data_IF_918241619342
#
_entry.id   IF_918241619342
#
_cell.length_a   1.000
_cell.length_b   1.000
_cell.length_c   1.000
_cell.angle_alpha   90.00
_cell.angle_beta   90.00
_cell.angle_gamma   90.00
#
_symmetry.space_group_name_H-M   'P 1'
#
loop_
_entity.id
_entity.type
_entity.pdbx_description
1 polymer ?
#
# COMPACT_ATOMS: atom_id res chain seq x y z
N UNK A 1 29.83 16.40 -13.03
CA UNK A 1 28.41 16.45 -12.57
C UNK A 1 28.10 16.38 -11.11
N UNK A 2 27.42 17.27 -9.62
CA UNK A 2 27.54 16.75 -8.89
C UNK A 2 26.47 15.71 -8.79
N UNK A 3 26.88 14.45 -8.02
CA UNK A 3 26.14 13.59 -7.48
C UNK A 3 24.53 14.15 -6.90
N UNK A 4 23.66 13.54 -7.16
CA UNK A 4 22.34 14.20 -6.55
C UNK A 4 22.42 13.56 -5.17
N UNK A 5 22.63 14.13 -4.21
CA UNK A 5 22.23 13.93 -2.77
C UNK A 5 20.83 13.23 -2.43
N UNK A 6 21.34 11.89 -2.04
CA UNK A 6 20.06 11.11 -1.78
C UNK A 6 19.30 12.15 -1.00
N UNK A 7 18.02 11.62 -0.57
CA UNK A 7 17.77 12.23 0.55
C UNK A 7 17.48 12.16 1.57
N UNK A 8 18.11 10.31 2.00
CA UNK A 8 17.88 10.02 3.08
C UNK A 8 19.51 9.39 2.55
N UNK A 9 20.34 9.48 3.83
CA UNK A 9 22.18 9.13 4.76
C UNK A 9 21.98 7.25 4.57
N UNK A 10 22.14 6.86 3.68
CA UNK A 10 22.06 5.22 3.86
C UNK A 10 22.79 5.09 5.12
N UNK A 11 24.26 5.37 4.97
CA UNK A 11 25.37 4.89 6.54
C UNK A 11 24.81 5.57 7.79
N UNK A 12 24.47 6.53 7.57
CA UNK A 12 23.59 7.21 9.20
C UNK A 12 22.12 6.41 9.69
N UNK A 13 21.80 5.93 8.43
CA UNK A 13 20.25 5.41 8.64
C UNK A 13 20.79 3.80 9.12
N UNK A 14 21.77 3.29 8.81
CA UNK A 14 22.03 2.14 9.03
C UNK A 14 22.70 1.98 10.70
N UNK A 15 23.59 3.05 11.35
CA UNK A 15 24.48 3.29 12.30
C UNK A 15 22.69 3.88 13.33
N UNK A 16 21.64 4.16 12.90
CA UNK A 16 20.53 4.84 13.51
C UNK A 16 20.02 3.33 13.94
N UNK A 17 20.05 2.68 13.02
CA UNK A 17 19.33 1.16 13.17
C UNK A 17 20.52 0.11 14.26
N UNK A 18 21.52 0.15 13.59
CA UNK A 18 22.52 -0.38 15.16
C UNK A 18 21.92 -0.25 16.13
N UNK A 19 22.31 1.33 16.20
CA UNK A 19 22.19 1.68 17.91
C UNK A 19 20.48 1.38 18.69
N UNK A 20 19.45 1.58 17.78
CA UNK A 20 18.08 1.25 18.23
C UNK A 20 17.90 -0.27 18.41
N UNK A 21 18.69 -1.12 17.83
CA UNK A 21 18.20 -2.53 17.99
C UNK A 21 19.11 -2.90 19.07
N UNK A 22 20.23 -2.26 19.57
CA UNK A 22 21.06 -2.47 21.04
C UNK A 22 20.28 -1.89 22.26
N UNK A 23 19.57 -1.15 22.08
CA UNK A 23 18.32 -0.75 23.10
C UNK A 23 17.82 -1.29 22.84
N UNK A 24 16.91 -2.07 22.07
CA UNK A 24 16.11 -2.95 22.07
C UNK A 24 15.69 -4.47 22.34
N UNK A 25 17.37 -4.70 22.21
CA UNK A 25 18.11 -6.00 23.19
C UNK A 25 17.69 -5.68 24.75
N UNK A 26 18.63 -4.51 25.50
CA UNK A 26 18.76 -4.19 26.38
C UNK A 26 17.24 -4.52 26.82
N UNK A 27 16.51 -3.57 26.33
CA UNK A 27 15.19 -3.35 27.00
C UNK A 27 14.35 -5.14 27.04
N UNK A 28 14.52 -5.96 26.13
CA UNK A 28 13.92 -7.12 26.23
C UNK A 28 15.19 -8.44 27.39
N UNK A 29 16.50 -7.65 27.50
CA UNK A 29 17.24 -8.55 28.28
C UNK A 29 16.37 -8.24 29.96
N UNK A 30 16.13 -6.85 30.35
CA UNK A 30 15.95 -6.06 30.66
C UNK A 30 14.13 -6.45 31.16
N UNK A 31 13.23 -7.51 30.76
CA UNK A 31 11.97 -7.51 30.63
C UNK A 31 11.31 -6.60 30.68
N UNK A 32 12.19 -4.85 30.17
CA UNK A 32 10.94 -3.84 29.42
C UNK A 32 10.09 -3.79 28.39
N UNK A 33 9.45 -3.03 27.90
CA UNK A 33 8.96 -2.61 27.12
C UNK A 33 10.12 -2.34 25.89
N UNK A 34 10.48 -2.58 24.65
CA UNK A 34 11.16 -1.96 23.80
C UNK A 34 10.82 -0.10 23.36
N UNK A 35 12.01 0.05 23.74
CA UNK A 35 11.93 1.80 23.35
C UNK A 35 11.08 2.09 22.07
N UNK A 36 10.63 3.36 22.26
CA UNK A 36 9.93 3.66 21.03
C UNK A 36 11.10 4.48 19.53
N UNK A 37 10.40 4.21 18.33
CA UNK A 37 11.76 3.85 17.32
C UNK A 37 12.11 5.66 17.28
N UNK A 38 13.37 5.89 17.70
CA UNK A 38 14.10 7.37 17.20
C UNK A 38 13.32 7.85 16.17
N UNK A 39 13.33 9.22 16.13
CA UNK A 39 13.02 10.47 15.38
C UNK A 39 13.33 10.45 13.96
N UNK A 40 14.86 10.26 14.36
CA UNK A 40 15.57 10.67 12.85
C UNK A 40 15.20 8.91 11.77
N UNK A 41 15.09 7.74 12.54
CA UNK A 41 14.64 6.86 11.51
C UNK A 41 13.08 6.75 11.29
N UNK A 42 12.30 7.27 11.88
CA UNK A 42 10.70 8.08 11.72
C UNK A 42 10.70 9.31 10.54
N UNK A 43 11.53 10.16 10.38
CA UNK A 43 12.10 11.18 9.22
C UNK A 43 11.98 10.29 8.16
N UNK A 44 12.81 9.51 8.23
CA UNK A 44 13.55 8.66 6.96
C UNK A 44 12.71 7.90 6.35
N UNK A 45 11.47 7.02 7.40
CA UNK A 45 10.72 6.14 6.69
C UNK A 45 10.08 7.22 6.14
N UNK A 46 9.25 8.28 6.84
CA UNK A 46 8.25 9.24 6.35
C UNK A 46 8.64 9.58 4.94
N UNK A 47 10.53 10.38 4.81
CA UNK A 47 10.79 10.68 3.42
C UNK A 47 10.92 9.63 2.30
N UNK A 48 11.12 8.58 2.39
CA UNK A 48 11.07 7.41 1.41
C UNK A 48 9.54 7.11 0.81
N UNK A 49 8.47 6.97 1.68
CA UNK A 49 7.26 6.77 1.53
C UNK A 49 6.66 8.27 0.82
N UNK A 50 7.14 9.64 1.13
CA UNK A 50 6.75 10.70 0.44
C UNK A 50 6.88 10.55 -1.05
N UNK A 51 8.76 10.27 -1.16
CA UNK A 51 8.91 10.36 -2.19
C UNK A 51 8.84 8.89 -3.09
N UNK A 52 8.54 7.98 -3.07
CA UNK A 52 7.59 7.26 -3.34
C UNK A 52 6.52 7.04 -3.95
N UNK A 53 6.04 7.88 -3.46
CA UNK A 53 4.33 7.87 -3.43
C UNK A 53 4.11 9.30 -4.70
N UNK A 54 5.21 9.98 -4.90
CA UNK A 54 5.21 10.67 -6.41
C UNK A 54 5.61 10.50 -7.40
N UNK A 55 6.33 9.28 -7.55
CA UNK A 55 6.46 8.24 -8.52
C UNK A 55 5.47 8.18 -9.15
N UNK A 56 5.32 8.60 -10.93
CA UNK A 56 4.26 8.13 -11.64
C UNK A 56 3.69 7.00 -11.54
N UNK A 57 4.13 5.73 -10.84
CA UNK A 57 3.42 4.97 -10.82
C UNK A 57 2.35 4.93 -9.30
N UNK A 58 2.24 5.85 -8.83
CA UNK A 58 1.80 5.66 -7.38
C UNK A 58 0.71 7.49 -7.32
N UNK A 59 1.38 8.14 -8.13
CA UNK A 59 0.74 9.50 -8.13
C UNK A 59 -0.39 9.62 -8.57
N UNK A 60 -1.27 9.14 -9.04
CA UNK A 60 -2.26 9.05 -9.79
C UNK A 60 -3.73 8.85 -8.57
N UNK A 61 -3.17 8.70 -7.75
CA UNK A 61 -4.05 7.92 -6.68
C UNK A 61 -4.86 8.66 -5.66
N UNK A 62 -6.26 8.58 -6.01
CA UNK A 62 -6.46 9.79 -4.44
C UNK A 62 -6.55 9.80 -3.00
N UNK A 63 -6.01 8.24 -2.90
CA UNK A 63 -6.00 7.91 -1.76
C UNK A 63 -4.34 7.52 -1.29
N UNK A 64 -3.40 8.65 -1.92
CA UNK A 64 -1.98 9.01 -1.87
C UNK A 64 -1.51 8.93 -0.27
N UNK A 65 -2.26 9.18 0.38
CA UNK A 65 -1.76 9.63 1.82
C UNK A 65 -1.98 8.56 2.75
N UNK A 66 -2.92 7.64 2.23
CA UNK A 66 -3.51 6.16 2.92
C UNK A 66 -2.45 4.88 2.73
N UNK A 67 -1.91 5.55 1.27
CA UNK A 67 -0.90 4.63 1.06
C UNK A 67 0.39 4.48 1.98
N UNK A 68 1.00 6.33 1.81
CA UNK A 68 2.00 6.61 2.69
C UNK A 68 1.70 5.72 3.91
N UNK A 69 0.46 6.49 4.68
CA UNK A 69 0.31 6.14 6.28
C UNK A 69 0.50 4.00 6.32
N UNK A 70 -0.27 3.40 5.46
CA UNK A 70 0.25 2.24 5.61
C UNK A 70 1.51 1.54 5.00
N UNK A 71 2.51 2.34 4.26
CA UNK A 71 3.61 2.36 4.05
C UNK A 71 4.48 2.52 5.73
N UNK A 72 4.06 3.42 6.05
CA UNK A 72 4.94 4.08 7.49
C UNK A 72 4.85 3.02 8.48
N UNK A 73 3.21 2.61 8.61
CA UNK A 73 2.64 1.41 9.96
C UNK A 73 3.60 0.06 9.39
N UNK A 74 3.68 -0.59 8.14
CA UNK A 74 4.40 -1.42 8.15
C UNK A 74 5.41 -1.46 8.03
N UNK A 75 6.75 -0.32 8.10
CA UNK A 75 8.14 -0.15 8.24
C UNK A 75 7.92 -0.39 9.52
N UNK A 76 7.38 0.46 10.29
CA UNK A 76 7.40 0.46 11.89
C UNK A 76 7.55 -1.13 12.40
N UNK A 77 6.45 -1.91 12.04
CA UNK A 77 6.13 -3.09 12.34
C UNK A 77 7.37 -4.38 11.94
N UNK A 78 7.82 -3.74 10.92
CA UNK A 78 8.96 -4.77 10.57
C UNK A 78 10.52 -4.31 10.80
N UNK A 79 10.61 -2.90 11.70
CA UNK A 79 11.44 -2.99 11.66
C UNK A 79 12.87 -3.59 12.32
N UNK A 80 12.16 -4.03 13.42
CA UNK A 80 12.66 -5.34 14.03
C UNK A 80 13.30 -6.30 13.63
N UNK A 81 13.14 -6.49 12.28
CA UNK A 81 13.40 -7.59 11.16
C UNK A 81 14.54 -6.98 10.08
N UNK A 82 14.98 -6.28 10.43
CA UNK A 82 16.00 -5.77 9.84
C UNK A 82 17.29 -6.20 10.23
N UNK A 83 18.22 -7.18 9.71
CA UNK A 83 19.13 -7.46 9.86
C UNK A 83 20.77 -7.14 9.50
N UNK A 84 21.27 -5.85 10.21
CA UNK A 84 22.66 -4.89 9.31
C UNK A 84 23.49 -5.77 9.08
N UNK A 85 23.66 -7.25 9.56
CA UNK A 85 24.99 -8.15 9.62
C UNK A 85 24.64 -9.23 8.23
N UNK A 86 22.98 -9.00 7.54
CA UNK A 86 22.61 -9.57 6.50
C UNK A 86 22.80 -8.23 5.23
N UNK A 87 22.46 -7.38 5.57
CA UNK A 87 22.44 -6.33 4.45
C UNK A 87 22.88 -5.21 5.24
N UNK A 88 23.29 -4.08 4.35
CA UNK A 88 24.39 -3.03 4.94
C UNK A 88 23.12 -1.71 3.73
N UNK A 89 22.03 -1.83 3.66
CA UNK A 89 21.40 -1.54 3.02
C UNK A 89 19.91 -0.72 3.04
N UNK A 90 19.67 0.12 4.39
CA UNK A 90 18.32 -0.38 4.77
C UNK A 90 17.10 0.83 4.60
N UNK A 91 17.80 1.67 3.80
CA UNK A 91 17.29 2.18 2.56
C UNK A 91 16.65 1.50 1.33
N UNK A 92 17.34 0.29 0.92
CA UNK A 92 16.23 -0.40 0.24
C UNK A 92 14.98 -1.31 1.19
N UNK A 93 15.64 -1.84 1.77
CA UNK A 93 14.69 -2.52 2.95
C UNK A 93 13.36 -1.94 2.79
N UNK A 94 13.44 -0.60 3.54
CA UNK A 94 12.42 -0.02 3.43
C UNK A 94 11.88 0.64 2.36
N UNK A 95 12.00 0.94 1.51
CA UNK A 95 11.19 0.86 0.03
C UNK A 95 10.96 0.02 -0.32
N UNK A 96 11.56 -1.32 -0.44
CA UNK A 96 10.57 -2.64 -0.87
C UNK A 96 9.59 -2.37 -0.48
N UNK A 97 9.29 -3.03 1.57
CA UNK A 97 8.52 -2.59 2.46
C UNK A 97 7.24 -1.91 2.06
N UNK A 98 7.53 -0.46 1.74
CA UNK A 98 6.52 0.42 1.45
C UNK A 98 6.15 0.41 0.10
N UNK A 99 7.03 -0.20 -0.61
CA UNK A 99 6.19 -0.41 -2.56
C UNK A 99 5.20 -1.58 -2.15
N UNK A 100 5.24 -2.47 -1.22
CA UNK A 100 4.10 -3.30 -1.42
C UNK A 100 3.14 -3.28 -0.65
N UNK A 101 3.68 -1.98 0.61
CA UNK A 101 2.40 -1.67 1.33
C UNK A 101 1.39 -0.85 0.68
N UNK A 102 2.12 0.00 -0.61
CA UNK A 102 1.22 0.88 -1.64
C UNK A 102 0.39 -0.81 -2.75
N UNK A 103 0.72 -1.55 -3.45
CA UNK A 103 0.90 -2.37 -4.09
C UNK A 103 -1.09 -3.37 -3.49
N UNK A 104 -0.92 -3.57 -2.21
CA UNK A 104 -1.54 -4.06 -1.51
C UNK A 104 -2.85 -3.38 -1.03
N UNK A 105 -2.78 -1.58 -0.95
CA UNK A 105 -3.51 -0.64 -0.59
C UNK A 105 -4.11 -0.29 -2.30
N UNK A 106 -3.39 -0.31 -3.18
CA UNK A 106 -4.53 -0.30 -4.40
C UNK A 106 -4.88 -1.34 -5.13
N UNK A 107 -4.66 -2.87 -4.30
CA UNK A 107 -5.72 -3.98 -4.98
C UNK A 107 -6.91 -3.80 -3.81
N UNK A 108 -6.54 -3.75 -2.51
CA UNK A 108 -7.42 -3.20 -1.35
C UNK A 108 -8.84 -2.11 -2.13
N UNK A 109 -8.49 -1.65 -2.49
CA UNK A 109 -9.41 0.06 -2.97
C UNK A 109 -10.21 -0.42 -4.70
N UNK A 110 -8.75 -0.89 -5.82
CA UNK A 110 -9.91 -1.52 -6.19
C UNK A 110 -10.50 -2.76 -6.07
N UNK A 111 -10.54 -3.83 -5.04
CA UNK A 111 -11.73 -4.68 -4.67
C UNK A 111 -13.10 -4.06 -3.86
N UNK A 112 -12.91 -3.25 -3.49
CA UNK A 112 -13.94 -2.26 -2.82
C UNK A 112 -14.57 -1.38 -3.95
N UNK A 113 -13.38 -0.68 -5.04
CA UNK A 113 -14.45 -0.11 -6.35
C UNK A 113 -15.51 -1.37 -7.30
N UNK A 114 -14.86 -2.66 -6.69
CA UNK A 114 -15.18 -3.54 -7.32
C UNK A 114 -16.82 -4.38 -6.91
N UNK A 115 -16.75 -4.26 -5.91
CA UNK A 115 -17.84 -4.10 -4.52
C UNK A 115 -18.90 -3.54 -4.77
N UNK A 116 -18.67 -2.21 -4.47
CA UNK A 116 -19.52 -0.81 -4.43
C UNK A 116 -20.34 -0.93 -6.43
N UNK A 117 -19.54 -1.07 -7.54
CA UNK A 117 -19.86 -1.43 -8.74
C UNK A 117 -20.96 -2.48 -8.76
N UNK A 118 -20.74 -3.07 -8.68
CA UNK A 118 -21.37 -4.66 -8.25
C UNK A 118 -22.76 -4.59 -7.86
N UNK A 119 -22.70 -4.20 -6.61
CA UNK A 119 -23.75 -3.95 -5.55
C UNK A 119 -25.17 -2.94 -6.35
N UNK A 120 -24.57 -1.84 -6.60
CA UNK A 120 -25.30 -0.76 -7.50
C UNK A 120 -25.87 -1.35 -8.88
N UNK A 121 -25.10 -2.12 -9.39
CA UNK A 121 -25.60 -2.95 -10.83
C UNK A 121 -26.49 -4.21 -10.41
N UNK A 122 -26.27 -4.31 -9.29
CA UNK A 122 -27.65 -5.72 -8.65
C UNK A 122 -28.46 -4.76 -7.97
N UNK A 123 -28.67 -3.53 -7.41
CA UNK A 123 -30.06 -3.35 -7.04
C UNK A 123 -31.08 -2.35 -8.40
N UNK A 124 -30.22 -1.83 -9.20
CA UNK A 124 -30.47 -1.22 -10.58
C UNK A 124 -31.31 -3.01 -11.10
N UNK A 125 -30.71 -3.87 -11.24
CA UNK A 125 -31.51 -5.41 -12.27
C UNK A 125 -32.65 -5.16 -10.78
N UNK A 126 -32.45 -5.16 -9.87
CA UNK A 126 -33.62 -5.36 -8.81
C UNK A 126 -34.81 -4.86 -8.89
N UNK A 127 -34.71 -3.57 -9.16
CA UNK A 127 -35.30 -2.34 -9.30
C UNK A 127 -36.14 -2.61 -10.82
N UNK A 128 -35.38 -2.60 -11.86
CA UNK A 128 -36.43 -3.04 -13.63
C UNK A 128 -37.17 -3.98 -13.12
N UNK A 129 -36.76 -5.60 -12.46
CA UNK A 129 -37.67 -6.83 -12.18
C UNK A 129 -38.60 -6.13 -11.33
N UNK A 130 -39.08 -5.25 -10.61
CA UNK A 130 -39.73 -4.71 -10.12
C UNK A 130 -40.79 -3.49 -10.78
N UNK A 131 -40.10 -3.19 -11.57
CA UNK A 131 -41.14 -2.16 -12.55
C UNK A 131 -41.13 -2.86 -14.05
N UNK A 132 -42.29 -2.93 -14.25
CA UNK A 132 -43.02 -3.58 -15.57
C UNK A 132 -42.58 -2.86 -16.81
N UNK A 133 -42.25 -1.37 -16.65
CA UNK A 133 -42.30 -0.14 -17.24
C UNK A 133 -40.79 0.05 -18.14
N UNK A 134 -41.26 -0.80 -19.88
CA UNK A 134 -39.95 -0.68 -20.33
C UNK A 134 -39.13 1.04 -20.79
N UNK A 135 -39.84 2.19 -20.35
CA UNK A 135 -38.71 3.19 -20.80
C UNK A 135 -38.04 3.39 -19.10
N UNK A 136 -38.19 2.55 -18.09
CA UNK A 136 -37.68 2.58 -16.96
C UNK A 136 -36.30 1.61 -17.02
N UNK A 137 -36.38 0.66 -17.52
CA UNK A 137 -34.85 0.04 -18.50
C UNK A 137 -33.83 0.77 -19.24
N UNK A 138 -34.13 1.92 -19.84
CA UNK A 138 -32.80 2.43 -20.88
C UNK A 138 -32.10 3.70 -20.27
N UNK A 139 -32.97 4.15 -19.32
CA UNK A 139 -32.48 4.84 -18.14
C UNK A 139 -31.25 4.58 -16.83
N UNK A 140 -31.95 3.30 -16.31
CA UNK A 140 -31.34 2.72 -15.27
C UNK A 140 -29.95 1.61 -15.77
N UNK A 141 -29.31 2.14 -17.16
CA UNK A 141 -28.33 1.18 -17.49
C UNK A 141 -26.73 1.80 -16.72
N UNK A 142 -26.06 0.84 -15.81
CA UNK A 142 -25.00 1.70 -15.56
C UNK A 142 -23.72 1.78 -16.57
N UNK A 143 -23.20 3.03 -16.34
CA UNK A 143 -22.55 3.77 -17.19
C UNK A 143 -21.46 2.49 -17.72
N UNK A 144 -20.87 2.83 -19.18
CA UNK A 144 -20.37 1.81 -19.47
C UNK A 144 -18.78 1.70 -18.85
N UNK A 145 -18.33 2.87 -18.48
CA UNK A 145 -17.23 2.47 -17.32
C UNK A 145 -17.51 1.51 -16.18
N UNK A 146 -18.40 1.75 -16.07
CA UNK A 146 -18.72 0.65 -14.54
C UNK A 146 -18.78 -0.60 -14.93
N UNK A 147 -18.98 -1.08 -16.44
CA UNK A 147 -19.69 -2.35 -17.19
C UNK A 147 -18.00 -2.94 -17.55
N UNK A 148 -16.93 -2.09 -18.22
CA UNK A 148 -15.44 -2.38 -18.80
C UNK A 148 -14.84 -2.40 -17.32
N UNK A 149 -15.51 -1.75 -16.22
CA UNK A 149 -14.27 -1.82 -14.95
C UNK A 149 -14.47 -3.45 -14.07
N UNK A 150 -15.71 -3.52 -14.24
CA UNK A 150 -16.19 -4.84 -13.62
C UNK A 150 -15.55 -5.88 -14.12
N UNK A 151 -16.29 -6.08 -15.36
CA UNK A 151 -15.17 -7.39 -16.83
C UNK A 151 -13.69 -7.08 -16.44
N UNK A 152 -13.03 -6.21 -16.75
CA UNK A 152 -11.60 -5.96 -16.21
C UNK A 152 -11.21 -6.67 -14.96
N UNK A 153 -11.97 -6.51 -13.90
CA UNK A 153 -11.92 -6.80 -12.76
C UNK A 153 -12.00 -8.34 -12.74
N UNK A 154 -13.16 -9.07 -13.08
CA UNK A 154 -13.08 -10.10 -13.03
C UNK A 154 -12.41 -11.22 -14.24
N UNK A 155 -12.37 -10.37 -15.23
CA UNK A 155 -11.28 -11.62 -15.75
C UNK A 155 -9.49 -11.48 -15.27
N UNK A 156 -9.25 -10.43 -14.64
CA UNK A 156 -7.77 -10.71 -14.08
C UNK A 156 -8.03 -11.69 -12.87
N UNK A 157 -9.43 -11.77 -12.10
CA UNK A 157 -9.71 -13.06 -11.01
C UNK A 157 -9.45 -14.24 -11.71
N UNK A 158 -10.47 -14.63 -13.13
CA UNK A 158 -10.01 -16.11 -13.63
C UNK A 158 -8.86 -16.01 -14.02
N UNK A 159 -7.84 -15.52 -14.67
CA UNK A 159 -6.46 -15.39 -14.60
C UNK A 159 -5.97 -16.21 -13.70
N UNK A 160 -5.59 -15.40 -12.61
CA UNK A 160 -5.37 -15.43 -11.18
C UNK A 160 -5.27 -17.04 -10.79
N UNK A 161 -7.04 -17.74 -11.47
CA UNK A 161 -7.20 -19.12 -10.60
C UNK A 161 -6.67 -20.03 -11.35
N UNK A 162 -6.27 -19.95 -12.89
CA UNK A 162 -5.68 -20.92 -13.70
C UNK A 162 -4.58 -21.27 -13.14
N UNK A 163 -3.65 -19.72 -13.25
CA UNK A 163 -1.77 -20.50 -12.86
C UNK A 163 -1.79 -20.76 -11.47
N UNK A 164 -2.73 -21.53 -10.78
CA UNK A 164 -2.60 -22.25 -8.98
C UNK A 164 -2.82 -23.31 -9.47
N UNK A 165 -3.23 -23.74 -10.41
CA UNK A 165 -3.50 -25.37 -10.50
C UNK A 165 -2.10 -25.97 -11.37
#
# INVERSE_FOLDING_TARGET
>A
MARKRNYVNNPDLLAALIDYKALCKEAEDAGDRNPKVPEYIGKCILLIATRLATKPNFSGYSYKEEMISDGIENCLMYIHNFDPEKSQNPFAYFTQIIWFAFLRRIQKEKKQTYIKFKASQNMLTQSILQDSDAQTIQMNEPPEYISRFIDDFESKFKKGAKDKK
#
